data_IF_576385031696
#
_entry.id   IF_576385031696
#
_cell.length_a   1.000
_cell.length_b   1.000
_cell.length_c   1.000
_cell.angle_alpha   90.00
_cell.angle_beta   90.00
_cell.angle_gamma   90.00
#
_symmetry.space_group_name_H-M   'P 1'
#
loop_
_entity.id
_entity.type
_entity.pdbx_description
1 polymer ?
#
# COMPACT_ATOMS: atom_id res chain seq x y z
N UNK A 1 9.31 12.12 18.84
CA UNK A 1 9.28 11.06 18.00
C UNK A 1 8.39 10.45 17.79
N UNK A 2 6.96 10.15 17.92
CA UNK A 2 5.94 9.20 17.79
C UNK A 2 6.05 8.40 16.53
N UNK A 3 6.31 6.98 16.74
CA UNK A 3 6.95 6.04 15.25
C UNK A 3 5.40 5.97 14.97
N UNK A 4 5.69 5.80 13.77
CA UNK A 4 4.11 5.81 13.00
C UNK A 4 4.18 4.51 12.70
N UNK A 5 5.48 3.89 12.67
CA UNK A 5 5.51 2.35 12.60
C UNK A 5 5.33 1.43 13.52
N UNK A 6 5.32 2.04 14.77
CA UNK A 6 4.29 1.52 16.34
C UNK A 6 2.76 1.72 15.86
N UNK A 7 2.46 2.71 15.02
CA UNK A 7 0.56 2.84 14.80
C UNK A 7 0.55 2.05 13.83
N UNK A 8 1.52 2.01 12.92
CA UNK A 8 0.75 0.74 12.04
C UNK A 8 0.59 -0.99 12.34
N UNK A 9 1.21 -1.19 13.04
CA UNK A 9 1.52 -2.54 14.21
C UNK A 9 0.40 -2.49 15.13
N UNK A 10 -0.19 -1.41 15.88
CA UNK A 10 -1.09 -1.40 16.73
C UNK A 10 -2.61 -1.71 16.42
N UNK A 11 -2.21 -0.85 15.00
CA UNK A 11 -4.09 -0.51 13.79
C UNK A 11 -3.97 -2.29 13.37
N UNK A 12 -2.51 -2.79 13.12
CA UNK A 12 -2.86 -4.41 12.45
C UNK A 12 -3.20 -5.55 13.32
N UNK A 13 -2.77 -5.04 14.31
CA UNK A 13 -3.08 -5.87 15.57
C UNK A 13 -5.22 -5.49 15.95
N UNK A 14 -5.22 -4.54 15.46
CA UNK A 14 -6.98 -4.13 15.72
C UNK A 14 -8.00 -4.15 14.70
N UNK A 15 -6.79 -4.90 13.73
CA UNK A 15 -7.67 -4.91 12.69
C UNK A 15 -8.35 -6.07 12.50
N UNK A 16 -9.79 -6.32 11.96
CA UNK A 16 -10.50 -6.90 11.54
C UNK A 16 -10.11 -8.29 10.33
N UNK A 17 -10.04 -9.76 11.00
CA UNK A 17 -10.03 -10.53 10.56
C UNK A 17 -9.91 -10.37 8.44
N UNK A 18 -11.34 -9.55 8.18
CA UNK A 18 -11.83 -8.99 7.25
C UNK A 18 -11.00 -7.52 6.07
N UNK A 19 -10.41 -7.47 7.37
CA UNK A 19 -9.68 -5.84 6.62
C UNK A 19 -8.13 -6.07 6.54
N UNK A 20 -7.83 -7.51 7.08
CA UNK A 20 -6.05 -7.88 6.79
C UNK A 20 -6.61 -8.52 5.97
N UNK A 21 -7.33 -9.64 5.21
CA UNK A 21 -7.53 -10.73 4.40
C UNK A 21 -7.37 -8.94 2.88
N UNK A 22 -8.55 -8.44 2.88
CA UNK A 22 -8.56 -7.05 1.86
C UNK A 22 -7.37 -6.64 2.13
N UNK A 23 -6.30 -6.24 2.30
CA UNK A 23 -4.80 -5.99 2.52
C UNK A 23 -4.12 -6.91 1.80
N UNK A 24 -4.08 -7.97 1.88
CA UNK A 24 -2.95 -9.36 1.30
C UNK A 24 -4.01 -9.40 -0.35
N UNK A 25 -5.05 -9.45 -0.21
CA UNK A 25 -5.95 -9.53 -1.71
C UNK A 25 -5.59 -8.05 -2.82
N UNK A 26 -4.75 -6.97 -1.78
CA UNK A 26 -4.79 -5.65 -2.66
C UNK A 26 -3.01 -5.74 -2.30
N UNK A 27 -2.39 -6.49 -1.73
CA UNK A 27 -0.76 -6.07 -2.14
C UNK A 27 -0.55 -7.48 -2.93
N UNK A 28 -1.54 -8.39 -2.98
CA UNK A 28 -1.18 -9.45 -3.98
C UNK A 28 -1.75 -9.59 -5.57
N UNK A 29 -2.57 -8.52 -6.00
CA UNK A 29 -3.24 -7.64 -7.42
C UNK A 29 -2.22 -7.33 -7.59
N UNK A 30 -1.98 -5.96 -6.43
CA UNK A 30 -0.52 -4.77 -6.62
C UNK A 30 0.51 -5.79 -7.68
N UNK A 31 1.01 -6.81 -7.05
CA UNK A 31 2.04 -6.95 -7.47
C UNK A 31 1.67 -7.85 -8.98
N UNK A 32 0.95 -8.50 -9.12
CA UNK A 32 0.58 -9.15 -9.83
C UNK A 32 0.40 -8.41 -11.25
N UNK A 33 -0.36 -7.02 -11.28
CA UNK A 33 -0.38 -5.90 -11.78
C UNK A 33 0.61 -5.22 -12.01
N UNK A 34 1.77 -5.42 -11.54
CA UNK A 34 2.45 -3.70 -11.05
C UNK A 34 3.07 -3.17 -12.81
N UNK A 35 2.93 -3.62 -13.78
CA UNK A 35 3.46 -3.28 -14.87
C UNK A 35 2.19 -2.74 -15.35
N UNK A 36 0.86 -2.45 -14.89
CA UNK A 36 -0.34 -1.43 -15.56
C UNK A 36 0.16 -0.28 -14.70
N UNK A 37 0.53 -0.55 -13.26
CA UNK A 37 0.75 0.61 -12.32
C UNK A 37 1.30 1.29 -13.05
N UNK A 38 3.03 1.10 -12.99
CA UNK A 38 4.17 1.72 -14.03
C UNK A 38 3.35 2.30 -14.97
N UNK A 39 2.91 1.85 -15.83
CA UNK A 39 2.11 2.33 -16.74
C UNK A 39 1.10 3.85 -16.57
N UNK A 40 -0.02 3.49 -15.75
CA UNK A 40 -0.72 4.39 -15.24
C UNK A 40 -0.58 5.42 -14.54
N UNK A 41 0.76 5.18 -13.98
CA UNK A 41 1.56 6.40 -13.34
C UNK A 41 2.31 7.37 -14.46
N UNK A 42 3.41 6.56 -15.75
CA UNK A 42 3.10 7.64 -16.52
C UNK A 42 2.56 8.77 -17.29
N UNK A 43 1.06 7.90 -17.24
CA UNK A 43 0.03 8.44 -17.77
C UNK A 43 -0.73 9.10 -16.69
N UNK A 44 -0.04 9.97 -15.44
CA UNK A 44 -0.88 10.41 -14.60
C UNK A 44 -2.20 9.80 -13.95
N UNK A 45 -1.99 8.32 -13.74
CA UNK A 45 -3.08 7.97 -13.18
C UNK A 45 -2.43 6.93 -12.34
N UNK A 46 -2.91 7.55 -10.29
CA UNK A 46 -2.57 7.13 -9.47
C UNK A 46 -3.73 6.57 -8.35
N UNK A 47 -3.37 6.06 -7.59
CA UNK A 47 -4.28 5.33 -6.36
C UNK A 47 -4.31 6.19 -4.94
N UNK A 48 -5.54 6.69 -5.13
CA UNK A 48 -5.02 7.17 -3.17
C UNK A 48 -5.40 6.39 -2.10
N UNK A 49 -4.96 6.59 -1.35
CA UNK A 49 -4.91 5.72 0.00
C UNK A 49 -4.53 6.15 1.14
N UNK A 50 -4.55 5.65 2.69
CA UNK A 50 -4.39 6.24 3.61
C UNK A 50 -2.81 5.83 3.67
N UNK A 51 -2.21 6.89 4.72
CA UNK A 51 -1.07 6.51 4.74
C UNK A 51 -0.22 4.99 5.41
N UNK A 52 -1.73 4.35 6.38
CA UNK A 52 -1.80 2.93 7.02
C UNK A 52 -1.50 1.78 6.09
N UNK A 53 -2.68 2.00 4.56
CA UNK A 53 -2.19 1.31 3.48
C UNK A 53 -0.69 1.38 2.71
N UNK A 54 -0.66 2.58 2.11
CA UNK A 54 0.59 3.29 1.88
C UNK A 54 1.88 2.16 2.58
N UNK A 55 2.61 2.18 3.42
CA UNK A 55 3.15 1.79 4.46
C UNK A 55 2.83 0.44 4.43
N UNK A 56 1.79 -0.01 4.62
CA UNK A 56 1.27 -1.60 4.62
C UNK A 56 1.93 -2.06 3.55
N UNK A 57 1.76 -1.56 2.09
CA UNK A 57 2.18 -2.06 0.88
C UNK A 57 3.85 -1.97 0.77
N UNK A 58 4.61 -1.09 1.02
CA UNK A 58 6.16 -1.08 1.18
C UNK A 58 5.98 -2.14 2.22
N UNK A 59 5.87 -2.55 3.37
CA UNK A 59 6.56 -3.72 3.82
C UNK A 59 6.00 -4.72 3.18
N UNK A 60 5.27 -5.32 3.00
CA UNK A 60 4.23 -6.07 2.44
C UNK A 60 4.55 -6.55 1.03
N UNK A 61 4.69 -5.55 0.23
CA UNK A 61 5.26 -6.12 -0.72
C UNK A 61 7.35 -6.30 -1.17
N UNK A 62 7.31 -7.38 -2.39
CA UNK A 62 8.70 -7.66 -2.48
C UNK A 62 9.76 -6.25 -2.99
N UNK A 63 10.77 -5.93 -2.32
CA UNK A 63 11.43 -5.15 -2.30
C UNK A 63 11.67 -4.04 -3.85
N UNK A 64 11.74 -4.82 -4.41
CA UNK A 64 12.29 -4.24 -6.17
C UNK A 64 10.53 -4.10 -6.61
N UNK A 65 9.85 -4.56 -6.14
CA UNK A 65 8.28 -3.99 -6.11
C UNK A 65 7.82 -2.87 -5.51
N UNK A 66 8.16 -2.88 -4.13
CA UNK A 66 7.85 -1.46 -2.94
C UNK A 66 8.38 -0.56 -3.71
N UNK A 67 9.19 -0.32 -4.19
CA UNK A 67 9.33 1.23 -4.88
C UNK A 67 8.47 1.60 -5.86
N UNK A 68 8.72 0.82 -6.66
CA UNK A 68 7.91 1.60 -7.89
C UNK A 68 6.41 0.83 -8.20
N UNK A 69 5.75 0.09 -7.14
CA UNK A 69 4.32 0.12 -6.99
C UNK A 69 3.54 0.77 -6.06
N UNK A 70 4.54 1.16 -4.65
CA UNK A 70 4.08 2.17 -3.39
C UNK A 70 4.21 3.70 -4.10
N UNK A 71 4.94 3.57 -4.76
CA UNK A 71 4.91 5.23 -5.71
C UNK A 71 3.27 5.65 -6.52
N UNK A 72 3.18 4.52 -7.12
CA UNK A 72 1.42 4.64 -7.77
C UNK A 72 0.06 4.69 -6.25
N UNK A 73 0.78 4.53 -5.04
CA UNK A 73 -0.07 4.99 -3.78
C UNK A 73 0.23 6.50 -3.69
N UNK A 74 -0.75 7.60 -3.82
CA UNK A 74 -0.67 8.72 -3.09
C UNK A 74 -1.71 9.07 -2.21
N UNK A 75 -1.37 9.44 -1.25
CA UNK A 75 -2.03 10.04 -0.17
C UNK A 75 -3.24 10.61 -0.24
N UNK A 76 -5.00 10.09 0.51
CA UNK A 76 -6.21 10.79 0.04
C UNK A 76 -5.78 12.30 0.46
N UNK A 77 -5.76 13.24 0.00
CA UNK A 77 -5.85 14.56 0.78
C UNK A 77 -7.08 15.06 0.86
N UNK A 78 -8.13 14.76 2.09
CA UNK A 78 -9.31 15.53 2.34
C UNK A 78 -9.87 17.02 1.83
#
# INVERSE_FOLDING_TARGET
>A
MNNENDSLHDALREASPDQLQALAELATWMAKHHRLLVVGRSNGVRIGATDKVIQFMREHLAPELAGKVSENLVRLVK
#
